data_IF_306285673782
#
_entry.id   IF_306285673782
#
_cell.length_a   1.000
_cell.length_b   1.000
_cell.length_c   1.000
_cell.angle_alpha   90.00
_cell.angle_beta   90.00
_cell.angle_gamma   90.00
#
_symmetry.space_group_name_H-M   'P 1'
#
loop_
_entity.id
_entity.type
_entity.pdbx_description
1 polymer ?
#
# COMPACT_ATOMS: atom_id res chain seq x y z
N UNK A 1 -28.03 17.29 -52.97
CA UNK A 1 -26.97 17.24 -51.59
C UNK A 1 -27.48 15.75 -51.62
N UNK A 2 -26.20 14.73 -52.22
CA UNK A 2 -25.61 13.48 -52.07
C UNK A 2 -25.27 13.42 -50.36
N UNK A 3 -25.70 12.45 -49.62
CA UNK A 3 -25.78 12.24 -48.42
C UNK A 3 -24.15 11.56 -48.52
N UNK A 4 -23.37 12.20 -47.75
CA UNK A 4 -21.80 11.86 -46.75
C UNK A 4 -22.21 9.92 -46.44
N UNK A 5 -21.15 9.09 -47.40
CA UNK A 5 -21.38 7.97 -46.79
C UNK A 5 -20.76 7.58 -45.56
N UNK A 6 -21.08 6.56 -44.86
CA UNK A 6 -20.91 6.30 -43.53
C UNK A 6 -19.28 6.62 -42.96
N UNK A 7 -18.44 7.05 -43.54
CA UNK A 7 -17.15 8.31 -43.62
C UNK A 7 -17.59 9.32 -42.93
N UNK A 8 -18.85 9.75 -41.72
CA UNK A 8 -18.95 10.83 -41.36
C UNK A 8 -18.35 11.86 -40.52
N UNK A 9 -18.34 12.76 -39.57
CA UNK A 9 -17.70 13.74 -39.25
C UNK A 9 -17.03 12.26 -37.84
N UNK A 10 -17.91 11.70 -37.70
CA UNK A 10 -17.44 10.77 -36.50
C UNK A 10 -16.34 9.92 -36.67
N UNK A 11 -16.46 9.92 -38.26
CA UNK A 11 -14.94 8.64 -38.62
C UNK A 11 -13.57 9.53 -39.16
N UNK A 12 -13.92 10.64 -39.24
CA UNK A 12 -13.12 11.62 -39.51
C UNK A 12 -12.32 12.07 -38.12
N UNK A 13 -12.89 12.42 -37.39
CA UNK A 13 -12.26 12.98 -35.79
C UNK A 13 -11.80 11.19 -35.36
N UNK A 14 -12.63 10.61 -35.37
CA UNK A 14 -12.37 9.16 -35.18
C UNK A 14 -10.97 8.89 -35.39
N UNK A 15 -10.24 8.75 -36.23
CA UNK A 15 -8.61 8.71 -37.32
C UNK A 15 -7.58 9.93 -36.87
N UNK A 16 -8.52 11.25 -36.36
CA UNK A 16 -7.66 11.95 -36.55
C UNK A 16 -7.18 11.89 -34.60
N UNK A 17 -8.41 11.39 -33.69
CA UNK A 17 -8.03 11.46 -32.53
C UNK A 17 -7.12 10.33 -32.28
N UNK A 18 -7.02 9.30 -33.30
CA UNK A 18 -6.17 8.11 -32.98
C UNK A 18 -4.38 8.35 -33.05
N UNK A 19 -4.53 9.51 -34.33
CA UNK A 19 -3.07 9.76 -35.02
C UNK A 19 -2.33 10.68 -34.06
N UNK A 20 -3.36 11.86 -33.87
CA UNK A 20 -2.78 12.47 -32.82
C UNK A 20 -2.69 12.31 -31.21
N UNK A 21 -2.94 11.31 -30.74
CA UNK A 21 -3.30 11.06 -29.14
C UNK A 21 -1.80 10.97 -28.52
N UNK A 22 -1.08 10.56 -28.91
CA UNK A 22 0.26 11.37 -28.29
C UNK A 22 0.29 12.94 -28.17
N UNK A 23 0.27 13.74 -29.05
CA UNK A 23 0.40 14.90 -29.22
C UNK A 23 -0.62 15.45 -28.07
N UNK A 24 -2.02 14.77 -28.38
CA UNK A 24 -3.05 15.44 -27.10
C UNK A 24 -2.70 15.00 -25.77
N UNK A 25 -2.18 13.62 -25.45
CA UNK A 25 -1.83 13.78 -24.19
C UNK A 25 -0.15 14.41 -24.13
N UNK A 26 0.58 15.15 -24.99
CA UNK A 26 1.31 15.72 -24.36
C UNK A 26 1.24 17.16 -24.07
N UNK A 27 -0.64 17.75 -24.78
CA UNK A 27 -1.35 19.11 -24.15
C UNK A 27 -1.73 18.41 -23.07
N UNK A 28 -2.28 18.13 -22.59
CA UNK A 28 -3.01 17.63 -21.26
C UNK A 28 -1.38 17.54 -20.55
N UNK A 29 -0.48 16.58 -20.47
CA UNK A 29 0.50 16.69 -19.48
C UNK A 29 0.79 18.00 -19.06
N UNK A 30 1.57 18.87 -20.07
CA UNK A 30 1.60 20.30 -20.46
C UNK A 30 0.72 21.36 -19.14
N UNK A 31 -0.55 21.25 -19.36
CA UNK A 31 -1.57 21.60 -19.06
C UNK A 31 -1.56 21.23 -17.39
N UNK A 32 -1.64 19.93 -17.26
CA UNK A 32 -1.31 19.51 -15.56
C UNK A 32 -0.42 20.44 -15.07
N UNK A 33 0.80 20.25 -15.35
CA UNK A 33 2.08 21.11 -14.65
C UNK A 33 2.12 22.20 -14.75
N UNK A 34 0.91 23.27 -16.02
CA UNK A 34 0.58 24.28 -15.46
C UNK A 34 -0.39 24.85 -14.59
N UNK A 35 -1.07 23.84 -13.90
CA UNK A 35 -2.12 23.94 -13.24
C UNK A 35 -2.44 23.38 -11.75
N UNK A 36 -1.03 22.81 -11.39
CA UNK A 36 -0.85 21.61 -9.75
C UNK A 36 0.16 22.33 -9.36
N UNK A 37 -0.26 23.10 -8.51
CA UNK A 37 0.78 24.02 -7.40
C UNK A 37 1.41 22.79 -6.61
N UNK A 38 1.63 21.68 -6.97
CA UNK A 38 2.21 20.55 -6.09
C UNK A 38 3.58 19.94 -6.42
N UNK A 39 4.63 19.76 -6.23
CA UNK A 39 5.70 19.41 -6.54
C UNK A 39 5.35 17.89 -8.06
N UNK A 40 5.67 18.73 -9.34
CA UNK A 40 5.65 17.70 -10.43
C UNK A 40 5.99 15.73 -9.95
N UNK A 41 6.28 15.91 -8.46
CA UNK A 41 7.20 14.20 -7.87
C UNK A 41 5.54 13.49 -7.20
N UNK A 42 5.37 14.77 -6.76
CA UNK A 42 3.74 14.61 -6.16
C UNK A 42 2.83 14.08 -7.16
N UNK A 43 2.58 14.31 -8.27
CA UNK A 43 1.53 14.14 -9.59
C UNK A 43 2.05 13.02 -10.03
N UNK A 44 3.42 13.29 -10.73
CA UNK A 44 3.93 12.27 -11.36
C UNK A 44 4.91 11.30 -11.15
N UNK A 45 4.60 10.37 -10.01
CA UNK A 45 6.03 9.28 -9.34
C UNK A 45 6.54 8.38 -10.03
N UNK A 46 5.86 8.21 -11.45
CA UNK A 46 6.78 7.61 -12.46
C UNK A 46 6.09 8.15 -14.09
N UNK A 47 6.65 7.44 -15.05
CA UNK A 47 6.49 7.81 -16.63
C UNK A 47 5.40 6.69 -16.94
N UNK A 48 5.42 6.00 -16.07
CA UNK A 48 3.85 4.59 -16.67
C UNK A 48 2.48 5.25 -16.95
N UNK A 49 2.73 6.47 -16.42
CA UNK A 49 1.04 7.14 -16.70
C UNK A 49 0.81 7.94 -18.04
N UNK A 50 1.95 7.74 -19.05
CA UNK A 50 2.55 8.45 -20.13
C UNK A 50 2.07 7.42 -20.97
N UNK A 51 2.42 5.91 -21.11
CA UNK A 51 1.79 4.81 -21.70
C UNK A 51 0.36 4.50 -22.06
N UNK A 52 -0.40 5.21 -20.52
CA UNK A 52 -1.79 4.68 -20.36
C UNK A 52 -2.88 6.18 -21.39
N UNK A 53 -2.25 7.31 -21.07
CA UNK A 53 -3.45 8.17 -21.78
C UNK A 53 -3.10 8.18 -23.28
N UNK A 54 -2.50 8.16 -23.74
CA UNK A 54 -2.56 7.87 -25.93
C UNK A 54 -3.56 6.63 -26.04
N UNK A 55 -3.29 5.82 -25.24
CA UNK A 55 -4.31 4.16 -25.63
C UNK A 55 -5.86 4.41 -25.19
N UNK A 56 -6.16 5.44 -24.47
CA UNK A 56 -7.13 6.01 -23.59
C UNK A 56 -7.81 6.91 -24.87
N UNK A 57 -7.24 7.62 -25.05
CA UNK A 57 -7.68 8.60 -26.19
C UNK A 57 -7.55 7.87 -27.22
N UNK A 58 -6.91 7.24 -28.02
CA UNK A 58 -7.07 6.38 -29.16
C UNK A 58 -8.54 5.46 -28.96
N UNK A 59 -8.60 4.87 -27.96
CA UNK A 59 -10.00 4.02 -27.96
C UNK A 59 -10.78 5.10 -27.74
N UNK A 60 -10.89 6.07 -26.84
CA UNK A 60 -12.46 7.05 -27.73
C UNK A 60 -12.25 7.31 -29.07
N UNK A 61 -11.60 7.51 -29.37
CA UNK A 61 -11.44 7.92 -30.37
C UNK A 61 -11.81 7.09 -31.99
N UNK A 62 -11.76 5.65 -31.87
CA UNK A 62 -12.28 4.18 -32.14
C UNK A 62 -13.55 4.30 -31.37
N UNK A 63 -14.10 4.17 -30.64
CA UNK A 63 -15.50 4.23 -29.55
C UNK A 63 -16.28 5.26 -30.34
N UNK A 64 -15.75 6.29 -31.37
CA UNK A 64 -16.90 7.18 -31.73
C UNK A 64 -17.39 6.53 -32.84
N UNK A 65 -16.69 5.68 -33.55
CA UNK A 65 -17.45 5.12 -34.61
C UNK A 65 -18.17 4.05 -34.52
N UNK A 66 -18.17 3.20 -33.06
CA UNK A 66 -19.26 2.01 -32.77
C UNK A 66 -20.99 2.54 -33.02
N UNK A 67 -21.55 1.25 -33.10
CA UNK A 67 -23.48 1.48 -33.08
C UNK A 67 -23.47 2.43 -31.97
N UNK A 68 -24.60 3.07 -32.26
CA UNK A 68 -25.41 4.33 -31.24
C UNK A 68 -25.82 3.53 -30.20
N UNK A 69 -26.16 2.39 -30.08
CA UNK A 69 -26.58 1.31 -29.20
C UNK A 69 -25.42 0.96 -28.31
N UNK A 70 -24.24 1.09 -28.43
CA UNK A 70 -23.03 0.44 -28.21
C UNK A 70 -23.03 1.06 -26.98
N UNK A 71 -22.66 1.11 -25.37
CA UNK A 71 -21.78 1.51 -24.80
C UNK A 71 -20.51 1.28 -24.23
N UNK A 72 -19.33 2.60 -24.52
CA UNK A 72 -18.17 2.64 -24.04
C UNK A 72 -17.55 1.82 -23.25
N UNK A 73 -18.58 1.66 -22.02
CA UNK A 73 -18.83 0.06 -20.83
C UNK A 73 -18.68 -0.82 -21.36
N UNK A 74 -19.29 -1.07 -22.36
CA UNK A 74 -19.16 -2.83 -23.11
C UNK A 74 -17.41 -2.78 -23.93
N UNK A 75 -16.71 -2.20 -23.93
CA UNK A 75 -15.61 -2.35 -24.26
C UNK A 75 -14.46 -2.41 -23.18
N UNK A 76 -14.21 -3.98 -22.86
CA UNK A 76 -13.87 -4.34 -21.64
C UNK A 76 -12.27 -3.56 -21.44
N UNK A 77 -11.73 -3.48 -22.97
CA UNK A 77 -10.39 -3.55 -22.75
C UNK A 77 -10.62 -1.79 -23.13
N UNK A 78 -11.35 -0.70 -22.72
CA UNK A 78 -11.44 0.30 -22.53
C UNK A 78 -11.51 0.57 -21.01
N UNK A 79 -11.94 -0.28 -20.29
CA UNK A 79 -12.64 0.05 -19.23
C UNK A 79 -11.51 -0.74 -17.79
N UNK A 80 -10.53 -1.51 -18.52
CA UNK A 80 -9.45 -1.98 -17.98
C UNK A 80 -8.64 -1.18 -17.64
N UNK A 81 -8.53 -0.45 -18.72
CA UNK A 81 -7.45 0.54 -18.59
C UNK A 81 -7.57 1.95 -17.60
N UNK A 82 -8.73 2.08 -17.79
CA UNK A 82 -9.57 2.99 -16.55
C UNK A 82 -9.27 2.10 -15.23
N UNK A 83 -9.47 0.98 -15.35
CA UNK A 83 -9.02 0.50 -13.27
C UNK A 83 -7.95 0.58 -13.22
N UNK A 84 -6.51 -0.50 -14.19
CA UNK A 84 -5.36 -0.01 -14.28
C UNK A 84 -5.22 1.20 -13.78
N UNK A 85 -5.46 2.45 -14.64
CA UNK A 85 -5.01 3.80 -14.07
C UNK A 85 -5.63 3.99 -12.17
N UNK A 86 -6.72 3.69 -12.64
CA UNK A 86 -7.30 3.83 -11.24
C UNK A 86 -6.36 3.03 -9.94
N UNK A 87 -6.26 2.13 -10.17
CA UNK A 87 -4.81 1.33 -9.07
C UNK A 87 -3.32 1.90 -9.00
N UNK A 88 -3.26 2.59 -9.91
CA UNK A 88 -1.69 3.23 -10.16
C UNK A 88 -2.17 4.06 -9.27
N UNK A 89 -3.08 4.92 -9.54
CA UNK A 89 -3.08 6.35 -9.17
C UNK A 89 -3.24 5.71 -7.44
N UNK A 90 -4.08 5.25 -7.08
CA UNK A 90 -4.16 4.62 -5.40
C UNK A 90 -2.15 4.12 -4.94
N UNK A 91 -1.75 3.79 -5.62
CA UNK A 91 -0.16 3.29 -5.42
C UNK A 91 0.83 4.23 -5.20
N UNK A 92 0.10 5.41 -6.12
CA UNK A 92 0.92 6.73 -6.09
C UNK A 92 0.22 7.76 -4.96
N UNK A 93 -0.56 7.26 -4.17
CA UNK A 93 -0.94 8.58 -2.85
C UNK A 93 -1.65 9.84 -3.28
N UNK A 94 -2.06 9.65 -5.46
CA UNK A 94 -3.15 10.70 -5.43
C UNK A 94 -4.37 10.95 -4.95
N UNK A 95 -4.75 12.24 -4.97
CA UNK A 95 -6.13 12.36 -4.46
C UNK A 95 -7.46 12.50 -5.17
N UNK A 96 -8.62 12.54 -4.73
CA UNK A 96 -9.69 12.43 -5.78
C UNK A 96 -10.02 13.48 -6.69
N UNK A 97 -9.55 14.58 -5.75
CA UNK A 97 -9.38 16.24 -6.83
C UNK A 97 -8.46 16.40 -7.53
N UNK A 98 -7.50 15.28 -7.72
CA UNK A 98 -6.68 15.35 -8.64
C UNK A 98 -7.03 14.45 -10.21
N UNK A 99 -7.19 13.20 -9.51
CA UNK A 99 -8.69 12.83 -10.84
C UNK A 99 -9.22 13.39 -11.33
N UNK A 100 -10.00 13.95 -10.69
CA UNK A 100 -11.40 14.44 -11.20
C UNK A 100 -10.51 15.93 -12.23
N UNK A 101 -9.96 16.57 -11.79
CA UNK A 101 -8.71 17.64 -12.62
C UNK A 101 -8.32 17.02 -13.62
N UNK A 102 -8.28 15.78 -13.43
CA UNK A 102 -7.13 15.24 -14.62
C UNK A 102 -8.55 15.11 -16.27
N UNK A 103 -9.30 14.51 -15.32
CA UNK A 103 -10.20 14.16 -16.46
C UNK A 103 -10.79 15.10 -16.94
N UNK A 104 -11.03 16.07 -16.27
CA UNK A 104 -11.70 17.96 -16.43
C UNK A 104 -10.82 18.41 -17.85
N UNK A 105 -9.53 18.59 -17.59
CA UNK A 105 -8.59 18.70 -18.73
C UNK A 105 -8.55 18.14 -19.55
N UNK A 106 -8.40 16.42 -19.58
CA UNK A 106 -8.71 15.97 -20.54
C UNK A 106 -10.01 15.98 -21.54
N UNK A 107 -10.87 16.16 -20.83
CA UNK A 107 -12.02 16.35 -21.68
C UNK A 107 -12.23 17.53 -22.49
N UNK A 108 -11.60 18.80 -21.68
CA UNK A 108 -11.89 19.78 -22.20
C UNK A 108 -10.96 20.19 -23.56
N UNK A 109 -9.91 19.41 -23.86
CA UNK A 109 -8.79 19.16 -24.79
C UNK A 109 -9.51 18.54 -26.04
N UNK A 110 -10.08 17.22 -25.50
CA UNK A 110 -10.70 16.34 -26.58
C UNK A 110 -12.06 17.14 -26.96
N UNK A 111 -12.92 17.89 -26.36
CA UNK A 111 -13.80 18.85 -26.92
C UNK A 111 -13.18 19.70 -27.27
N UNK A 112 -12.10 20.44 -27.47
CA UNK A 112 -11.82 21.80 -28.29
C UNK A 112 -10.75 20.56 -29.67
N UNK A 113 -10.22 19.59 -29.34
CA UNK A 113 -9.90 18.79 -30.40
C UNK A 113 -11.05 18.85 -31.42
N UNK A 114 -12.66 18.38 -31.29
CA UNK A 114 -13.40 17.60 -32.13
C UNK A 114 -13.86 19.08 -32.63
N UNK A 115 -13.94 20.68 -31.94
CA UNK A 115 -14.11 21.42 -32.49
C UNK A 115 -13.10 22.34 -33.39
N UNK A 116 -11.73 21.94 -33.11
CA UNK A 116 -10.76 22.59 -34.25
C UNK A 116 -11.00 21.77 -36.18
N UNK A 117 -11.51 20.25 -35.70
CA UNK A 117 -11.61 19.59 -36.67
C UNK A 117 -12.75 19.56 -37.53
N UNK A 118 -13.75 19.71 -36.65
CA UNK A 118 -15.53 20.82 -37.59
C UNK A 118 -14.66 21.66 -38.08
N UNK A 119 -14.31 22.94 -37.81
CA UNK A 119 -13.72 24.27 -38.53
C UNK A 119 -12.52 23.98 -39.40
N UNK A 120 -12.28 23.07 -39.18
CA UNK A 120 -10.72 23.02 -40.19
C UNK A 120 -11.53 22.38 -41.52
N UNK A 121 -12.69 21.31 -41.74
CA UNK A 121 -13.19 20.56 -42.81
C UNK A 121 -13.85 22.13 -44.10
N UNK A 122 -13.69 21.56 -44.99
CA UNK A 122 -13.67 21.93 -46.99
C UNK A 122 -15.46 22.45 -46.38
N UNK A 123 -15.63 21.53 -46.12
CA UNK A 123 -17.76 21.70 -45.67
C UNK A 123 -17.65 21.57 -44.32
N UNK A 124 -18.36 22.15 -43.68
CA UNK A 124 -19.05 22.35 -42.15
C UNK A 124 -19.68 20.86 -41.83
N UNK A 125 -19.39 19.73 -40.91
CA UNK A 125 -20.78 19.00 -40.55
C UNK A 125 -21.81 19.93 -40.09
N UNK A 126 -22.73 19.18 -40.24
CA UNK A 126 -23.75 19.42 -39.48
C UNK A 126 -23.76 19.37 -38.16
N UNK A 127 -25.03 20.46 -37.24
CA UNK A 127 -25.23 20.97 -36.19
C UNK A 127 -25.57 19.47 -35.49
N UNK A 128 -26.01 18.40 -35.69
CA UNK A 128 -26.43 17.44 -35.39
C UNK A 128 -24.94 16.83 -35.70
N UNK A 129 -24.65 16.27 -36.27
CA UNK A 129 -23.27 15.65 -36.42
C UNK A 129 -22.22 16.10 -35.04
N UNK A 130 -22.06 17.26 -35.01
CA UNK A 130 -20.99 18.09 -34.03
C UNK A 130 -21.35 17.60 -32.53
N UNK A 131 -22.92 17.65 -32.40
CA UNK A 131 -23.29 17.30 -31.34
C UNK A 131 -23.06 16.03 -30.75
N UNK A 132 -23.28 15.16 -31.81
CA UNK A 132 -23.67 13.60 -31.63
C UNK A 132 -21.65 12.85 -31.16
N UNK A 133 -21.04 13.94 -32.03
CA UNK A 133 -19.37 13.62 -31.68
C UNK A 133 -19.20 14.00 -30.25
N UNK A 134 -19.65 15.04 -29.80
CA UNK A 134 -19.56 15.99 -28.25
C UNK A 134 -19.86 14.99 -27.52
N UNK A 135 -21.25 14.36 -27.79
CA UNK A 135 -22.38 13.58 -26.49
C UNK A 135 -21.63 12.26 -26.58
N UNK A 136 -20.71 11.56 -27.54
CA UNK A 136 -19.59 10.41 -27.99
C UNK A 136 -18.43 10.55 -27.08
N UNK A 137 -17.64 11.85 -27.07
CA UNK A 137 -16.90 12.39 -26.24
C UNK A 137 -16.95 12.43 -24.79
N UNK A 138 -17.59 13.63 -24.43
CA UNK A 138 -17.98 13.36 -23.26
C UNK A 138 -18.73 12.22 -22.31
N UNK A 139 -19.44 11.59 -22.88
CA UNK A 139 -19.80 10.21 -22.62
C UNK A 139 -18.32 9.48 -22.48
N UNK A 140 -17.75 9.04 -23.41
CA UNK A 140 -16.44 8.31 -23.13
C UNK A 140 -15.41 8.91 -21.58
N UNK A 141 -15.45 10.05 -21.66
CA UNK A 141 -14.69 10.52 -20.57
C UNK A 141 -15.24 10.72 -19.75
N UNK A 142 -16.63 10.56 -19.36
CA UNK A 142 -17.21 10.54 -18.01
C UNK A 142 -17.19 9.02 -17.20
N UNK A 143 -17.56 8.12 -18.53
CA UNK A 143 -17.53 6.82 -18.31
C UNK A 143 -16.12 6.13 -17.38
N UNK A 144 -15.38 6.84 -18.51
CA UNK A 144 -13.62 6.05 -17.67
C UNK A 144 -12.56 6.80 -16.34
N UNK A 145 -13.39 8.31 -16.39
CA UNK A 145 -13.54 8.67 -15.07
C UNK A 145 -13.84 8.58 -13.83
N UNK A 146 -15.36 8.11 -13.92
CA UNK A 146 -16.06 7.25 -13.32
C UNK A 146 -15.22 5.83 -12.49
N UNK A 147 -15.13 5.11 -13.99
CA UNK A 147 -14.23 3.52 -13.56
C UNK A 147 -12.63 3.94 -13.06
N UNK A 148 -11.92 4.87 -12.99
CA UNK A 148 -10.97 4.94 -12.52
C UNK A 148 -10.97 5.50 -11.30
N UNK A 149 -12.22 6.15 -10.88
CA UNK A 149 -12.61 6.90 -9.31
C UNK A 149 -13.33 5.60 -8.65
N UNK A 150 -14.25 4.79 -9.02
CA UNK A 150 -14.69 3.90 -8.25
C UNK A 150 -13.28 2.60 -8.33
N UNK A 151 -12.92 2.56 -9.16
CA UNK A 151 -11.50 1.84 -8.66
C UNK A 151 -10.87 2.20 -7.47
N UNK A 152 -9.95 3.63 -7.93
CA UNK A 152 -9.30 3.84 -6.96
C UNK A 152 -9.98 4.12 -5.24
N UNK A 153 -10.80 4.24 -5.05
CA UNK A 153 -12.08 4.59 -3.98
C UNK A 153 -11.80 2.97 -3.33
N UNK A 154 -12.06 2.01 -4.24
CA UNK A 154 -12.59 0.69 -3.91
C UNK A 154 -10.86 0.21 -3.23
N UNK A 155 -10.05 0.49 -4.39
CA UNK A 155 -8.19 0.29 -3.72
C UNK A 155 -8.04 0.71 -2.36
N UNK A 156 -8.30 1.92 -1.76
CA UNK A 156 -8.37 2.71 -0.95
C UNK A 156 -9.36 2.40 0.61
N UNK A 157 -10.26 2.09 0.00
CA UNK A 157 -11.39 0.98 0.80
C UNK A 157 -10.75 -0.25 1.81
N UNK A 158 -10.23 -1.02 0.35
CA UNK A 158 -9.64 -2.53 0.62
C UNK A 158 -8.63 -2.30 2.01
N UNK A 159 -7.19 -1.34 1.31
CA UNK A 159 -6.67 -0.88 2.31
C UNK A 159 -6.92 -0.47 3.49
N UNK A 160 -7.88 0.48 4.33
CA UNK A 160 -7.90 0.91 5.52
C UNK A 160 -8.88 -0.11 6.11
N UNK A 161 -10.12 -0.78 5.32
CA UNK A 161 -10.44 -2.44 5.78
C UNK A 161 -9.07 -3.35 6.45
N UNK A 162 -8.43 -3.68 5.74
CA UNK A 162 -6.95 -4.64 5.98
C UNK A 162 -6.33 -4.17 7.00
N UNK A 163 -6.23 -2.85 7.46
CA UNK A 163 -5.22 -2.08 8.23
C UNK A 163 -6.30 -2.10 9.83
N UNK A 164 -7.49 -2.06 9.65
CA UNK A 164 -8.31 -2.11 10.77
C UNK A 164 -8.47 -3.74 11.15
N UNK A 165 -8.63 -4.49 10.25
CA UNK A 165 -8.73 -6.24 10.45
C UNK A 165 -7.29 -6.67 11.40
N UNK A 166 -6.46 -6.09 10.95
CA UNK A 166 -4.75 -6.05 11.35
C UNK A 166 -4.79 -5.38 12.53
N UNK A 167 -5.50 -4.32 12.42
CA UNK A 167 -5.61 -4.20 14.55
C UNK A 167 -6.16 -4.44 15.11
N UNK A 168 -7.55 -5.20 14.55
CA UNK A 168 -8.35 -5.78 15.84
C UNK A 168 -7.90 -6.99 15.45
N UNK A 169 -7.39 -7.52 14.79
CA UNK A 169 -6.38 -9.03 15.33
C UNK A 169 -5.28 -8.91 16.18
N UNK A 170 -4.38 -7.52 16.36
CA UNK A 170 -3.63 -7.35 16.88
C UNK A 170 -4.14 -6.84 18.33
N UNK A 171 -5.14 -5.86 18.82
CA UNK A 171 -5.85 -5.81 19.78
C UNK A 171 -6.56 -6.88 20.75
N UNK A 172 -7.29 -8.37 20.11
CA UNK A 172 -7.44 -9.38 20.44
C UNK A 172 -6.50 -10.05 20.81
N UNK A 173 -5.33 -10.22 20.31
CA UNK A 173 -3.94 -10.98 20.25
C UNK A 173 -3.37 -10.45 21.87
N UNK A 174 -3.22 -8.93 21.79
CA UNK A 174 -2.86 -8.38 22.96
C UNK A 174 -3.63 -8.52 24.34
N UNK A 175 -4.63 -8.57 23.88
CA UNK A 175 -5.80 -8.59 25.23
C UNK A 175 -5.54 -9.89 25.64
N UNK A 176 -5.66 -11.03 24.80
CA UNK A 176 -5.41 -12.81 25.50
C UNK A 176 -3.97 -12.80 26.16
N UNK A 177 -3.12 -12.15 25.71
CA UNK A 177 -1.61 -12.60 26.02
C UNK A 177 -1.47 -11.66 27.17
N UNK A 178 -2.19 -10.61 27.78
CA UNK A 178 -2.26 -9.87 28.72
C UNK A 178 -3.13 -10.40 29.72
N UNK A 179 -4.58 -11.10 29.39
CA UNK A 179 -5.59 -11.58 30.10
C UNK A 179 -4.81 -12.89 31.00
N UNK A 180 -3.58 -13.94 30.57
CA UNK A 180 -3.14 -15.08 31.18
C UNK A 180 -2.51 -14.73 31.78
N UNK A 181 -1.35 -13.78 32.29
CA UNK A 181 -0.31 -13.54 33.33
C UNK A 181 -1.13 -12.43 34.19
N UNK A 182 -2.20 -11.41 34.13
CA UNK A 182 -3.52 -11.41 35.14
C UNK A 182 -3.98 -12.09 35.86
N UNK A 183 -4.39 -13.06 35.23
CA UNK A 183 -5.38 -14.19 35.37
C UNK A 183 -4.16 -14.58 37.01
N UNK A 184 -3.14 -15.31 36.70
CA UNK A 184 -1.99 -15.93 37.53
C UNK A 184 -1.77 -14.84 38.45
N UNK A 185 -1.96 -13.79 38.50
CA UNK A 185 -1.46 -12.63 39.55
C UNK A 185 -2.19 -12.36 40.33
N UNK A 186 -3.62 -12.65 39.36
CA UNK A 186 -5.00 -12.41 40.70
C UNK A 186 -5.19 -13.63 41.75
N UNK A 187 -4.65 -14.66 40.90
CA UNK A 187 -5.04 -15.97 41.41
C UNK A 187 -4.03 -15.86 42.88
N UNK A 188 -2.45 -15.46 42.44
CA UNK A 188 -1.35 -15.83 43.88
C UNK A 188 -1.69 -14.65 44.50
N UNK A 189 -1.88 -13.36 44.09
CA UNK A 189 -2.25 -12.29 45.00
C UNK A 189 -3.80 -13.17 46.14
N UNK A 190 -4.44 -13.31 45.20
CA UNK A 190 -5.49 -13.93 46.30
C UNK A 190 -5.28 -15.29 47.25
N UNK A 191 -4.18 -15.85 46.70
CA UNK A 191 -3.60 -17.25 47.74
C UNK A 191 -2.84 -16.80 48.76
N UNK A 192 -1.99 -15.27 48.55
CA UNK A 192 -1.74 -14.69 49.80
C UNK A 192 -2.42 -14.29 50.89
N UNK A 193 -4.02 -14.07 50.53
CA UNK A 193 -4.98 -13.50 51.27
C UNK A 193 -5.50 -15.07 52.54
N UNK A 194 -5.28 -16.01 51.88
CA UNK A 194 -5.48 -17.40 52.56
C UNK A 194 -4.65 -17.94 53.81
N UNK A 195 -5.51 -18.36 54.82
CA UNK A 195 -4.82 -18.32 56.59
C UNK A 195 -4.23 -19.64 56.27
N UNK A 196 -4.01 -20.84 55.52
CA UNK A 196 -3.90 -21.92 55.67
C UNK A 196 -1.86 -21.57 54.70
N UNK A 197 -2.06 -20.37 54.14
CA UNK A 197 -0.52 -19.97 53.98
C UNK A 197 0.26 -19.30 55.12
N UNK A 198 -0.17 -18.59 56.36
CA UNK A 198 0.27 -18.16 57.26
C UNK A 198 1.18 -19.77 57.77
N UNK A 199 2.58 -19.25 58.20
CA UNK A 199 3.47 -20.17 58.71
C UNK A 199 3.97 -21.35 57.68
N UNK A 200 3.94 -21.21 56.47
CA UNK A 200 4.21 -22.24 55.30
C UNK A 200 5.15 -21.40 54.63
N UNK A 201 6.04 -20.70 55.40
CA UNK A 201 7.56 -19.97 54.56
C UNK A 201 8.00 -20.15 52.80
N UNK A 202 7.66 -21.55 52.83
CA UNK A 202 8.07 -22.67 51.50
C UNK A 202 6.78 -22.19 50.43
N UNK A 203 5.74 -22.44 50.77
CA UNK A 203 4.44 -21.67 50.31
C UNK A 203 4.30 -20.62 49.48
N UNK A 204 4.52 -19.68 50.37
CA UNK A 204 4.89 -17.63 50.24
C UNK A 204 5.65 -17.52 49.03
N UNK A 205 6.99 -18.49 49.74
CA UNK A 205 8.05 -18.16 48.56
C UNK A 205 7.73 -18.52 47.22
N UNK A 206 7.16 -19.72 46.99
CA UNK A 206 6.44 -19.42 45.50
C UNK A 206 5.75 -19.18 44.93
N UNK A 207 4.53 -18.56 45.93
CA UNK A 207 3.35 -17.40 45.56
C UNK A 207 4.11 -16.22 45.03
N UNK A 208 5.21 -15.49 45.96
CA UNK A 208 5.89 -14.32 45.75
C UNK A 208 7.04 -14.80 44.20
N UNK A 209 7.10 -15.67 43.84
CA UNK A 209 8.12 -15.92 43.05
C UNK A 209 7.13 -16.14 41.31
N UNK A 210 5.90 -16.41 41.65
CA UNK A 210 5.07 -16.78 41.03
C UNK A 210 4.45 -14.89 40.40
N UNK A 211 4.32 -14.63 41.31
CA UNK A 211 3.78 -12.93 41.00
C UNK A 211 5.35 -12.03 40.39
N UNK A 212 6.34 -12.30 41.01
CA UNK A 212 7.41 -11.89 40.41
C UNK A 212 7.65 -12.14 38.64
N UNK A 213 7.61 -13.53 38.68
CA UNK A 213 7.29 -14.11 37.19
C UNK A 213 7.03 -13.59 36.37
N UNK A 214 5.11 -13.62 36.85
CA UNK A 214 4.45 -12.69 35.55
C UNK A 214 4.54 -11.53 35.63
N UNK A 215 4.85 -10.46 36.64
CA UNK A 215 5.16 -9.12 36.45
C UNK A 215 6.21 -9.35 35.55
N UNK A 216 7.16 -9.42 35.28
CA UNK A 216 8.48 -9.26 34.23
C UNK A 216 8.06 -9.95 32.99
N UNK A 217 7.04 -11.10 32.73
CA UNK A 217 6.16 -11.47 31.55
C UNK A 217 5.33 -9.96 31.32
N UNK A 218 4.62 -9.69 32.18
CA UNK A 218 3.90 -8.89 31.52
C UNK A 218 4.47 -7.33 31.20
N UNK A 219 5.51 -6.84 31.66
CA UNK A 219 6.94 -5.50 31.30
C UNK A 219 7.30 -6.39 30.78
N UNK A 220 7.77 -7.44 29.60
CA UNK A 220 8.12 -7.88 28.24
C UNK A 220 6.95 -7.64 27.16
N UNK A 221 5.80 -7.72 27.57
CA UNK A 221 4.56 -8.07 26.75
C UNK A 221 4.52 -6.56 26.49
N UNK A 222 4.32 -5.75 27.45
CA UNK A 222 3.57 -4.06 26.86
C UNK A 222 5.13 -3.30 26.33
N UNK A 223 6.42 -3.92 26.87
CA UNK A 223 7.59 -3.56 25.73
C UNK A 223 7.29 -4.10 24.78
N UNK A 224 6.59 -5.08 24.14
CA UNK A 224 6.95 -5.51 22.37
C UNK A 224 5.27 -4.77 22.16
N UNK A 225 4.51 -4.82 22.71
CA UNK A 225 3.46 -3.57 21.96
C UNK A 225 3.94 -2.22 21.58
N UNK A 226 4.63 -1.64 22.69
CA UNK A 226 5.05 -0.55 22.60
C UNK A 226 6.55 -0.38 21.38
N UNK A 227 7.10 -1.54 21.23
CA UNK A 227 7.77 -1.29 19.88
C UNK A 227 7.16 -1.82 18.55
N UNK A 228 6.44 -2.42 18.70
CA UNK A 228 5.36 -2.94 17.78
C UNK A 228 4.89 -1.13 17.00
N UNK A 229 4.10 -0.53 18.21
CA UNK A 229 3.27 0.93 18.11
C UNK A 229 3.87 1.67 17.09
N UNK A 230 5.49 2.11 17.64
CA UNK A 230 6.32 2.62 16.92
C UNK A 230 6.82 2.52 15.74
N UNK A 231 6.41 1.01 15.55
CA UNK A 231 6.97 0.88 14.25
C UNK A 231 5.87 1.29 13.18
N UNK A 232 4.66 1.41 13.70
CA UNK A 232 3.40 1.57 12.71
C UNK A 232 3.11 2.84 12.74
N UNK A 233 4.16 3.82 13.44
CA UNK A 233 3.71 5.03 13.40
C UNK A 233 4.72 6.24 12.29
N UNK A 234 5.60 5.30 12.08
CA UNK A 234 6.60 5.84 10.90
C UNK A 234 5.75 5.81 9.70
N UNK A 235 5.58 7.06 8.86
CA UNK A 235 5.30 6.30 7.92
C UNK A 235 5.84 5.07 7.13
N UNK A 236 5.22 4.60 6.11
CA UNK A 236 5.94 3.17 5.45
C UNK A 236 6.61 3.49 4.29
N UNK A 237 7.38 4.34 4.92
CA UNK A 237 8.80 4.72 4.21
C UNK A 237 10.07 3.75 4.71
N UNK A 238 10.75 2.74 4.99
CA UNK A 238 11.52 1.88 5.84
C UNK A 238 12.66 2.92 5.00
N UNK A 239 13.82 3.00 6.65
CA UNK A 239 14.69 4.18 6.22
C UNK A 239 15.87 3.16 5.61
N UNK A 240 15.86 2.38 4.55
CA UNK A 240 16.60 1.38 3.72
C UNK A 240 18.14 1.91 3.60
N UNK A 241 18.51 1.56 3.78
CA UNK A 241 20.44 1.52 3.85
C UNK A 241 21.33 0.49 4.11
N UNK A 242 22.36 0.49 2.97
CA UNK A 242 23.46 -0.43 2.77
C UNK A 242 23.71 -0.55 4.66
N UNK A 243 23.73 -1.80 4.91
CA UNK A 243 24.46 -2.53 5.83
C UNK A 243 24.87 -4.07 6.07
N UNK A 244 26.19 -4.09 6.79
CA UNK A 244 26.97 -5.01 7.10
C UNK A 244 26.01 -5.78 7.85
N UNK A 245 25.69 -6.88 7.28
CA UNK A 245 24.71 -7.79 8.67
C UNK A 245 25.83 -8.31 9.96
N UNK A 246 26.25 -8.59 9.48
CA UNK A 246 27.74 -9.14 10.08
C UNK A 246 28.02 -8.15 11.82
N UNK A 247 28.02 -6.55 11.39
CA UNK A 247 28.38 -5.68 12.67
C UNK A 247 27.03 -5.81 13.39
N UNK A 248 25.95 -5.93 13.14
CA UNK A 248 24.34 -6.08 13.95
C UNK A 248 24.36 -7.07 13.89
N UNK A 249 24.71 -8.29 13.91
CA UNK A 249 24.40 -9.79 14.17
C UNK A 249 25.59 -9.72 15.57
N UNK A 250 26.86 -8.86 15.52
CA UNK A 250 27.52 -8.67 16.47
C UNK A 250 26.83 -7.88 17.79
N UNK A 251 26.28 -7.08 17.31
CA UNK A 251 26.09 -6.01 18.26
C UNK A 251 24.25 -7.05 19.15
N UNK A 252 23.17 -7.56 18.14
CA UNK A 252 22.46 -8.36 19.19
C UNK A 252 23.34 -9.87 19.78
N UNK A 253 24.18 -10.46 19.31
CA UNK A 253 25.27 -11.17 20.69
C UNK A 253 25.22 -10.25 21.30
N UNK A 254 25.81 -9.25 21.81
CA UNK A 254 26.58 -8.72 22.68
C UNK A 254 25.27 -8.52 23.07
N UNK A 255 24.02 -7.74 22.96
CA UNK A 255 22.81 -7.34 23.81
C UNK A 255 22.34 -8.87 24.23
N UNK A 256 22.45 -9.91 23.80
CA UNK A 256 21.45 -11.04 24.47
C UNK A 256 22.79 -11.63 25.37
N UNK A 257 23.97 -11.34 25.70
CA UNK A 257 25.23 -11.86 26.16
C UNK A 257 24.90 -13.09 27.35
N UNK A 258 23.98 -11.74 28.36
CA UNK A 258 23.90 -12.38 29.46
C UNK A 258 22.56 -12.99 30.02
N UNK A 259 21.66 -13.21 29.13
CA UNK A 259 20.63 -14.11 28.81
C UNK A 259 21.24 -15.24 28.76
N UNK A 260 22.14 -15.56 27.89
CA UNK A 260 22.59 -16.61 27.12
C UNK A 260 23.54 -16.93 28.19
N UNK A 261 24.31 -16.43 28.31
CA UNK A 261 25.33 -17.16 29.47
C UNK A 261 24.33 -17.52 31.23
N UNK A 262 23.28 -16.80 31.45
CA UNK A 262 22.40 -17.57 32.24
C UNK A 262 21.78 -19.04 32.17
N UNK A 263 21.76 -18.83 31.08
CA UNK A 263 21.34 -20.42 30.50
C UNK A 263 22.15 -21.70 30.14
N UNK A 264 23.01 -21.34 29.91
CA UNK A 264 24.46 -22.15 29.35
C UNK A 264 25.13 -22.26 27.33
N UNK A 265 24.01 -21.08 26.66
CA UNK A 265 24.02 -20.73 25.60
C UNK A 265 25.16 -20.06 24.51
N UNK A 266 25.87 -20.78 24.31
CA UNK A 266 26.69 -19.92 23.17
C UNK A 266 26.00 -19.49 22.01
N UNK A 267 26.62 -17.84 22.23
CA UNK A 267 25.74 -17.32 20.47
C UNK A 267 27.13 -17.33 19.37
N UNK A 268 26.92 -17.65 18.55
CA UNK A 268 28.24 -17.40 17.62
C UNK A 268 27.31 -16.63 16.01
N UNK A 269 28.33 -15.90 15.80
CA UNK A 269 27.78 -15.16 14.52
C UNK A 269 29.29 -16.14 13.58
N UNK A 270 28.49 -16.70 12.17
CA UNK A 270 29.12 -17.03 11.01
C UNK A 270 29.51 -15.43 10.46
N UNK A 271 30.87 -16.07 9.90
CA UNK A 271 31.31 -15.08 8.66
C UNK A 271 31.95 -16.03 7.43
N UNK A 272 31.60 -15.34 5.93
CA UNK A 272 31.04 -14.37 6.02
C UNK A 272 29.82 -13.90 5.75
N UNK A 273 28.87 -12.68 6.79
CA UNK A 273 27.86 -12.23 6.38
C UNK A 273 27.77 -11.50 5.04
N UNK A 274 26.26 -11.32 4.51
CA UNK A 274 26.05 -10.59 3.63
C UNK A 274 25.77 -9.07 3.52
N UNK A 275 26.23 -8.19 2.96
CA UNK A 275 25.65 -6.49 3.34
C UNK A 275 24.00 -6.63 2.71
N UNK A 276 23.19 -5.91 3.03
CA UNK A 276 22.29 -5.77 2.74
C UNK A 276 21.62 -4.35 2.76
N UNK A 277 21.01 -3.96 1.99
CA UNK A 277 19.78 -2.98 1.53
C UNK A 277 18.49 -2.95 2.79
N UNK A 278 18.38 -2.41 3.73
CA UNK A 278 17.59 -2.78 4.76
C UNK A 278 17.36 -1.73 5.81
N UNK A 279 16.24 -1.86 6.32
CA UNK A 279 15.76 -1.18 7.68
C UNK A 279 16.88 -1.59 8.74
N UNK A 280 17.72 -0.83 9.52
CA UNK A 280 18.62 -1.51 10.11
C UNK A 280 17.74 -1.82 11.60
N UNK A 281 16.89 -0.57 11.98
CA UNK A 281 16.05 -0.62 12.79
C UNK A 281 14.77 -2.18 13.44
N UNK A 282 14.48 -2.42 11.98
CA UNK A 282 13.46 -3.52 11.58
C UNK A 282 14.34 -4.96 11.82
N UNK A 283 15.66 -5.25 10.82
CA UNK A 283 16.54 -6.32 10.80
C UNK A 283 17.04 -6.18 12.47
N UNK A 284 17.40 -5.96 13.48
CA UNK A 284 17.78 -5.64 14.79
C UNK A 284 16.64 -6.29 15.19
N UNK A 285 15.78 -5.57 15.17
CA UNK A 285 14.11 -6.32 16.12
C UNK A 285 13.86 -7.54 15.69
N UNK A 286 13.85 -8.03 14.40
CA UNK A 286 13.92 -9.51 13.70
C UNK A 286 15.14 -10.34 14.22
N UNK A 287 16.16 -9.95 14.44
CA UNK A 287 17.49 -10.85 14.99
C UNK A 287 17.03 -10.79 16.47
N UNK A 288 16.93 -9.33 17.46
CA UNK A 288 16.29 -9.86 18.90
C UNK A 288 15.72 -10.74 19.32
N UNK A 289 14.32 -10.96 18.26
CA UNK A 289 13.52 -11.85 18.55
C UNK A 289 13.77 -13.32 18.11
N UNK A 290 14.79 -13.57 17.16
CA UNK A 290 14.61 -14.35 16.76
C UNK A 290 15.92 -15.26 18.14
N UNK A 291 17.07 -14.77 17.90
CA UNK A 291 18.21 -15.17 18.90
C UNK A 291 17.82 -15.00 20.49
N UNK A 292 16.74 -14.72 20.46
CA UNK A 292 16.38 -14.28 22.66
C UNK A 292 15.72 -15.56 22.51
N UNK A 293 14.21 -16.05 20.86
CA UNK A 293 13.93 -17.15 20.78
C UNK A 293 14.52 -18.56 21.27
N UNK A 294 15.58 -18.32 20.25
CA UNK A 294 16.54 -19.80 20.34
C UNK A 294 16.93 -19.83 21.69
N UNK A 295 17.32 -18.87 22.63
CA UNK A 295 17.85 -19.14 24.01
C UNK A 295 16.61 -19.53 24.69
N UNK A 296 15.99 -18.66 24.54
CA UNK A 296 14.72 -19.17 25.94
C UNK A 296 14.13 -20.13 25.23
N UNK A 297 14.30 -21.28 24.10
CA UNK A 297 13.77 -22.60 23.63
C UNK A 297 14.85 -23.63 23.22
N UNK A 298 15.81 -23.48 23.81
CA UNK A 298 17.13 -24.42 24.20
C UNK A 298 16.49 -25.62 24.95
N UNK A 299 16.67 -26.66 24.23
CA UNK A 299 16.44 -28.02 24.87
C UNK A 299 18.16 -28.19 25.75
N UNK A 300 17.94 -27.97 26.79
CA UNK A 300 18.18 -28.10 28.71
C UNK A 300 19.16 -29.47 28.54
N UNK A 301 18.63 -30.50 27.36
CA UNK A 301 19.64 -31.78 27.97
C UNK A 301 20.56 -31.98 27.09
N UNK A 302 20.78 -31.24 25.73
CA UNK A 302 22.07 -30.85 25.11
C UNK A 302 23.39 -30.84 25.36
N UNK A 303 23.95 -31.69 25.59
CA UNK A 303 25.76 -31.09 26.03
C UNK A 303 26.06 -29.76 25.79
N UNK A 304 25.49 -29.51 24.33
CA UNK A 304 26.23 -27.59 24.00
C UNK A 304 25.02 -27.25 23.36
N UNK A 305 24.89 -26.27 24.26
CA UNK A 305 23.47 -25.27 23.53
C UNK A 305 24.63 -24.36 22.96
N UNK A 306 24.39 -24.24 21.25
CA UNK A 306 24.56 -23.27 20.43
C UNK A 306 23.23 -22.26 19.35
N UNK A 307 23.38 -20.88 19.58
CA UNK A 307 23.03 -20.44 19.06
C UNK A 307 23.56 -20.01 17.46
N UNK A 308 23.59 -19.86 16.00
CA UNK A 308 23.85 -19.31 15.20
C UNK A 308 23.27 -18.77 14.38
N UNK A 309 23.90 -17.36 13.92
CA UNK A 309 23.81 -16.33 13.24
C UNK A 309 24.50 -16.93 11.70
N UNK A 310 24.04 -16.71 10.50
CA UNK A 310 24.70 -17.31 9.55
C UNK A 310 23.88 -17.06 7.98
#
# INVERSE_FOLDING_TARGET
>A
MTPLTADGFAGIVSERMVAEAIGLSSQWFTRLKELLPVAANDVFPSEQILDHIPLLIADIGRYLQAPDDEEIAANAAVIEKARELGVLRHAQQASVHQLLREYEILGEILETFVAVEANGLPVPPSAFECVEVFRRVTRATRTLMRTTIETFIAEYTSTIQERNDRLKTFNRMASHELRTPLGTLLFAAAALEQPVLQGDTQRLARVAEAIRSNTQQLARLVENLQRIARLSESPDVPNVQEIEVAALASEVARQLQDMAAARGVEIVVAEPLPTLVVDPARLELVLMNLVSNAIKYSDAQKPSQRVEIA
#
